data_IF_799526607681
#
_entry.id   IF_799526607681
#
_cell.length_a   1.000
_cell.length_b   1.000
_cell.length_c   1.000
_cell.angle_alpha   90.00
_cell.angle_beta   90.00
_cell.angle_gamma   90.00
#
_symmetry.space_group_name_H-M   'P 1'
#
loop_
_entity.id
_entity.type
_entity.pdbx_description
1 polymer ?
#
# COMPACT_ATOMS: atom_id res chain seq x y z
N UNK A 1 23.61 -13.93 -7.39
CA UNK A 1 23.26 -13.08 -9.03
C UNK A 1 23.09 -13.13 -10.42
N UNK A 2 24.12 -14.06 -10.90
CA UNK A 2 24.14 -14.77 -11.56
C UNK A 2 22.87 -15.90 -12.41
N UNK A 3 22.65 -16.23 -11.34
CA UNK A 3 21.53 -17.68 -11.55
C UNK A 3 20.25 -17.17 -11.78
N UNK A 4 19.83 -15.92 -11.18
CA UNK A 4 18.39 -15.33 -12.09
C UNK A 4 18.62 -14.56 -13.61
N UNK A 5 19.89 -14.23 -13.74
CA UNK A 5 20.40 -13.94 -15.47
C UNK A 5 20.48 -14.68 -16.24
N UNK A 6 20.75 -16.06 -16.08
CA UNK A 6 21.15 -17.45 -16.59
C UNK A 6 18.97 -17.91 -16.88
N UNK A 7 18.21 -17.63 -15.63
CA UNK A 7 16.76 -18.01 -15.37
C UNK A 7 16.36 -16.86 -16.19
N UNK A 8 16.47 -15.77 -16.09
CA UNK A 8 15.73 -14.63 -17.03
C UNK A 8 15.83 -15.25 -18.67
N UNK A 9 17.28 -15.30 -19.08
CA UNK A 9 17.43 -15.52 -20.98
C UNK A 9 16.91 -16.62 -21.09
N UNK A 10 16.64 -18.08 -20.28
CA UNK A 10 15.80 -19.33 -20.68
C UNK A 10 14.67 -18.72 -20.52
N UNK A 11 13.68 -18.09 -19.93
CA UNK A 11 12.05 -18.16 -19.58
C UNK A 11 12.02 -16.76 -21.11
N UNK A 12 13.09 -15.76 -21.54
CA UNK A 12 12.83 -14.61 -22.36
C UNK A 12 12.52 -16.00 -23.62
N UNK A 13 13.51 -16.67 -23.81
CA UNK A 13 13.58 -17.90 -24.83
C UNK A 13 12.04 -18.98 -24.91
N UNK A 14 11.60 -18.45 -24.30
CA UNK A 14 9.80 -19.20 -23.99
C UNK A 14 8.99 -18.12 -25.07
N UNK A 15 9.61 -17.06 -25.19
CA UNK A 15 8.19 -16.51 -26.02
C UNK A 15 8.02 -17.04 -27.53
N UNK A 16 6.55 -17.28 -27.86
CA UNK A 16 5.93 -17.67 -28.91
C UNK A 16 5.97 -16.90 -29.46
N UNK A 17 5.81 -16.98 -31.18
CA UNK A 17 5.28 -16.49 -32.43
C UNK A 17 4.00 -16.31 -32.09
N UNK A 18 3.43 -15.62 -32.19
CA UNK A 18 1.97 -15.37 -32.21
C UNK A 18 1.10 -15.56 -33.21
N UNK A 19 0.52 -16.86 -32.61
CA UNK A 19 -0.35 -16.96 -34.35
C UNK A 19 -1.76 -17.31 -33.42
N UNK A 20 -2.18 -17.59 -32.22
CA UNK A 20 -3.54 -17.44 -31.74
C UNK A 20 -3.24 -16.66 -30.21
N UNK A 21 -4.71 -16.28 -30.05
CA UNK A 21 -4.92 -15.70 -28.29
C UNK A 21 -4.27 -16.74 -27.34
N UNK A 22 -4.13 -17.79 -27.22
CA UNK A 22 -3.18 -18.79 -26.69
C UNK A 22 -1.88 -18.36 -26.45
N UNK A 23 -1.29 -17.93 -27.75
CA UNK A 23 0.49 -17.92 -27.79
C UNK A 23 0.24 -16.23 -26.98
N UNK A 24 -0.61 -15.37 -26.99
CA UNK A 24 -0.52 -14.08 -26.57
C UNK A 24 -0.78 -14.08 -24.93
N UNK A 25 -1.71 -15.06 -24.65
CA UNK A 25 -2.16 -15.36 -22.89
C UNK A 25 -0.80 -16.10 -22.69
N UNK A 26 0.50 -16.85 -23.57
CA UNK A 26 0.95 -17.06 -23.09
C UNK A 26 2.81 -16.25 -22.67
N UNK A 27 2.74 -15.28 -23.64
CA UNK A 27 3.36 -14.37 -23.70
C UNK A 27 3.65 -13.46 -23.17
N UNK A 28 2.10 -13.31 -22.55
CA UNK A 28 1.77 -12.25 -21.13
C UNK A 28 2.21 -12.69 -19.73
N UNK A 29 2.29 -14.12 -19.72
CA UNK A 29 2.69 -14.80 -18.64
C UNK A 29 4.30 -14.95 -18.76
N UNK A 30 4.78 -15.28 -19.71
CA UNK A 30 6.48 -14.83 -19.78
C UNK A 30 7.12 -13.34 -19.16
N UNK A 31 6.23 -12.15 -20.42
CA UNK A 31 6.46 -10.87 -19.68
C UNK A 31 5.98 -10.70 -18.07
N UNK A 32 4.94 -11.16 -17.24
CA UNK A 32 4.91 -10.79 -16.05
C UNK A 32 5.87 -11.55 -15.09
N UNK A 33 6.71 -12.96 -15.78
CA UNK A 33 7.21 -13.47 -14.93
C UNK A 33 9.31 -13.03 -15.42
N UNK A 34 9.12 -12.02 -16.21
CA UNK A 34 10.51 -12.11 -16.77
C UNK A 34 10.41 -9.97 -15.86
N UNK A 35 9.56 -9.67 -15.88
CA UNK A 35 9.05 -7.97 -15.07
C UNK A 35 9.53 -8.70 -13.53
N UNK A 36 8.99 -9.13 -12.98
CA UNK A 36 9.27 -10.22 -11.57
C UNK A 36 11.14 -10.45 -11.36
N UNK A 37 11.39 -10.96 -12.15
CA UNK A 37 12.87 -11.45 -12.33
C UNK A 37 13.65 -10.27 -12.67
N UNK A 38 13.29 -8.91 -13.59
CA UNK A 38 14.34 -7.83 -13.89
C UNK A 38 14.09 -6.76 -12.20
N UNK A 39 13.25 -7.22 -11.37
CA UNK A 39 12.58 -6.37 -10.40
C UNK A 39 13.73 -6.73 -9.12
N UNK A 40 13.85 -8.09 -9.07
CA UNK A 40 14.92 -9.00 -8.10
C UNK A 40 16.14 -8.71 -8.39
N UNK A 41 16.44 -8.47 -9.72
CA UNK A 41 18.06 -8.57 -10.50
C UNK A 41 18.62 -6.95 -10.06
N UNK A 42 17.34 -5.40 -10.62
CA UNK A 42 17.39 -4.57 -9.87
C UNK A 42 17.71 -4.47 -8.64
N UNK A 43 16.69 -4.71 -7.81
CA UNK A 43 16.51 -5.27 -6.10
C UNK A 43 18.13 -5.93 -5.48
N UNK A 44 19.28 -6.70 -6.64
CA UNK A 44 20.46 -7.23 -6.03
C UNK A 44 21.53 -5.61 -6.10
N UNK A 45 21.18 -4.66 -6.79
CA UNK A 45 22.21 -3.59 -6.87
C UNK A 45 21.59 -2.52 -5.79
N UNK A 46 20.69 -2.56 -4.94
CA UNK A 46 21.07 -1.75 -3.72
C UNK A 46 20.89 -2.08 -2.67
N UNK A 47 21.61 -1.42 -1.50
CA UNK A 47 21.55 -1.88 0.05
C UNK A 47 20.34 -1.68 0.16
N UNK A 48 19.53 -2.72 0.64
CA UNK A 48 18.13 -2.98 1.64
C UNK A 48 17.40 -2.07 1.34
N UNK A 49 16.24 -2.64 1.23
CA UNK A 49 14.12 -2.11 1.03
C UNK A 49 14.63 -0.91 2.51
N UNK A 50 15.12 -0.22 3.03
CA UNK A 50 15.01 1.18 3.98
C UNK A 50 14.49 1.93 2.77
N UNK A 51 13.27 1.49 1.85
CA UNK A 51 12.69 2.44 1.39
C UNK A 51 12.26 3.53 2.28
N UNK A 52 13.23 4.82 2.67
CA UNK A 52 12.86 5.57 3.37
C UNK A 52 11.32 6.21 3.03
N UNK A 53 10.84 5.79 4.65
CA UNK A 53 9.14 6.88 4.59
C UNK A 53 9.03 7.63 3.64
N UNK A 54 9.91 8.61 3.82
CA UNK A 54 9.72 10.09 3.08
C UNK A 54 9.26 9.68 1.48
N UNK A 55 9.13 8.80 1.45
CA UNK A 55 9.15 8.23 -0.62
C UNK A 55 7.56 8.11 -1.26
N UNK A 56 6.88 7.46 0.60
CA UNK A 56 5.80 6.86 -0.02
C UNK A 56 4.38 7.84 0.52
N UNK A 57 3.93 8.65 -0.32
CA UNK A 57 3.16 9.85 0.23
C UNK A 57 2.22 9.89 1.53
N UNK A 58 3.01 9.36 2.77
CA UNK A 58 2.37 9.38 4.21
C UNK A 58 2.02 7.82 4.19
N UNK A 59 2.09 6.65 2.91
CA UNK A 59 1.54 5.41 3.39
C UNK A 59 2.36 4.66 3.98
N UNK A 60 1.77 4.28 5.30
CA UNK A 60 2.22 2.98 5.86
C UNK A 60 1.71 1.16 5.54
N UNK A 61 2.29 0.43 5.20
CA UNK A 61 2.18 -0.76 4.76
C UNK A 61 1.52 -1.71 6.21
N UNK A 62 1.27 -2.35 6.42
CA UNK A 62 0.62 -3.27 7.21
C UNK A 62 1.32 -3.75 8.14
N UNK A 63 2.19 -4.58 6.97
CA UNK A 63 3.38 -5.28 7.16
C UNK A 63 4.49 -4.69 7.90
N UNK A 64 4.16 -3.05 7.57
CA UNK A 64 5.74 -2.41 8.66
C UNK A 64 5.36 -2.14 9.66
N UNK A 65 3.97 -1.75 10.13
CA UNK A 65 2.83 -1.45 11.32
C UNK A 65 1.62 -1.14 11.20
N UNK A 66 0.55 -1.54 12.24
CA UNK A 66 -0.32 -1.00 12.49
C UNK A 66 -0.83 0.52 13.02
N UNK A 67 -1.59 1.01 13.14
CA UNK A 67 -1.80 2.46 13.84
C UNK A 67 -1.85 2.29 15.18
N UNK A 68 -0.87 3.16 15.68
CA UNK A 68 -0.80 3.58 17.62
C UNK A 68 -2.44 4.30 18.06
N UNK A 69 -2.63 4.20 19.07
CA UNK A 69 -3.88 4.00 19.39
C UNK A 69 -4.15 6.04 19.11
N UNK A 70 -3.16 6.68 19.58
CA UNK A 70 -3.63 8.13 19.11
C UNK A 70 -3.50 8.78 17.78
N UNK A 71 -3.31 7.68 17.35
CA UNK A 71 -3.30 7.58 15.57
C UNK A 71 -4.52 7.35 15.10
N UNK A 72 -5.80 6.25 15.52
CA UNK A 72 -6.43 5.98 15.45
C UNK A 72 -7.86 6.43 16.24
N UNK A 73 -7.69 7.09 17.34
CA UNK A 73 -8.65 7.57 18.41
C UNK A 73 -8.02 8.78 19.16
N UNK A 74 -9.06 9.15 19.65
CA UNK A 74 -8.84 10.63 20.33
C UNK A 74 -9.71 11.00 21.68
N UNK A 75 -9.25 10.57 23.09
CA UNK A 75 -10.17 10.73 24.19
C UNK A 75 -10.39 12.29 24.15
N UNK A 76 -11.46 11.94 24.25
CA UNK A 76 -11.99 13.37 24.87
C UNK A 76 -12.69 13.92 26.12
N UNK A 77 -12.67 12.97 26.91
CA UNK A 77 -12.50 13.11 28.29
C UNK A 77 -11.44 12.44 29.44
N UNK A 78 -11.29 13.43 30.27
CA UNK A 78 -10.63 12.48 31.10
C UNK A 78 -10.98 11.73 32.22
N UNK A 79 -12.05 11.69 31.97
CA UNK A 79 -12.12 10.15 33.14
C UNK A 79 -12.51 8.53 32.09
N UNK A 80 -11.42 8.14 33.09
CA UNK A 80 -10.88 7.23 32.23
C UNK A 80 -11.92 5.63 32.46
N UNK A 81 -12.89 5.96 33.52
CA UNK A 81 -13.61 5.08 33.73
C UNK A 81 -15.54 5.36 32.60
N UNK A 82 -15.05 6.21 32.11
CA UNK A 82 -15.85 6.63 30.78
C UNK A 82 -15.35 7.26 29.64
N UNK A 83 -14.29 6.44 28.95
CA UNK A 83 -13.89 7.08 27.98
C UNK A 83 -14.72 7.63 26.78
N UNK A 84 -14.88 9.18 26.63
CA UNK A 84 -15.57 9.31 25.83
C UNK A 84 -14.84 10.25 24.63
N UNK A 85 -14.52 9.10 23.50
CA UNK A 85 -13.49 9.74 22.28
C UNK A 85 -14.45 9.26 21.20
N UNK A 86 -13.31 9.42 19.82
CA UNK A 86 -13.59 9.25 18.97
C UNK A 86 -12.91 8.55 17.97
N UNK A 87 -12.70 7.82 17.09
CA UNK A 87 -12.30 7.28 15.87
C UNK A 87 -11.93 8.20 15.12
N UNK A 88 -10.35 8.50 14.50
CA UNK A 88 -9.78 9.12 13.54
C UNK A 88 -10.44 8.49 12.15
N UNK A 89 -10.38 9.55 11.28
CA UNK A 89 -10.47 8.96 9.91
C UNK A 89 -8.98 8.66 9.36
N UNK A 90 -8.83 7.22 8.43
CA UNK A 90 -7.40 7.12 7.84
C UNK A 90 -8.30 6.67 6.10
N UNK A 91 -6.91 6.84 5.54
CA UNK A 91 -7.49 6.49 4.27
C UNK A 91 -6.39 4.82 4.48
N UNK A 92 -7.27 4.25 3.53
CA UNK A 92 -7.24 2.50 3.84
C UNK A 92 -6.95 2.11 2.15
N UNK A 93 -5.92 1.20 2.02
CA UNK A 93 -5.31 0.89 0.50
C UNK A 93 -5.93 -0.38 1.19
N UNK A 94 -6.45 -1.43 0.47
CA UNK A 94 -7.00 -2.79 0.25
C UNK A 94 -6.91 -3.86 -0.99
N UNK A 95 -7.10 -5.04 -1.24
CA UNK A 95 -6.72 -5.68 -2.39
C UNK A 95 -7.66 -6.33 -2.39
N UNK A 96 -8.21 -6.39 -3.76
CA UNK A 96 -9.16 -6.92 -4.50
C UNK A 96 -8.90 -8.22 -5.34
N UNK A 97 -9.17 -7.18 -6.71
CA UNK A 97 -8.77 -7.95 -8.00
C UNK A 97 -7.57 -7.00 -8.18
N UNK A 98 -7.78 -6.06 -7.77
CA UNK A 98 -6.56 -4.40 -7.50
C UNK A 98 -6.60 -3.42 -6.36
N UNK A 99 -5.57 -3.13 -6.28
CA UNK A 99 -5.51 -2.18 -5.17
C UNK A 99 -6.96 -1.11 -5.20
N UNK A 100 -7.34 -0.70 -4.34
CA UNK A 100 -8.52 0.03 -4.03
C UNK A 100 -8.33 0.76 -2.96
N UNK A 101 -8.93 1.43 -2.93
CA UNK A 101 -8.42 3.35 -2.08
C UNK A 101 -10.12 3.75 -1.13
N UNK A 102 -10.07 3.63 0.13
CA UNK A 102 -11.77 3.79 0.56
C UNK A 102 -10.89 4.70 2.24
N UNK A 103 -12.13 5.58 2.81
CA UNK A 103 -11.75 5.88 4.19
C UNK A 103 -12.39 5.31 5.00
N UNK A 104 -11.73 5.34 6.04
CA UNK A 104 -12.14 4.15 7.09
C UNK A 104 -11.53 4.09 8.45
N UNK A 105 -11.59 3.34 9.70
CA UNK A 105 -11.60 3.26 10.62
C UNK A 105 -10.63 2.00 11.01
N UNK A 106 -9.90 2.52 12.39
CA UNK A 106 -9.30 0.70 12.87
C UNK A 106 -9.68 1.11 14.17
N UNK A 107 -10.08 0.13 15.27
CA UNK A 107 -10.34 -0.25 16.48
C UNK A 107 -9.18 -0.17 17.39
N UNK A 108 -8.21 -0.62 16.75
CA UNK A 108 -7.00 -1.49 17.53
C UNK A 108 -7.05 -2.83 17.50
N UNK A 109 -8.10 -3.53 16.30
CA UNK A 109 -8.56 -5.36 16.14
C UNK A 109 -8.58 -5.20 14.75
N UNK A 110 -9.67 -4.32 14.30
CA UNK A 110 -10.13 -4.74 12.33
C UNK A 110 -9.78 -2.91 12.06
N UNK A 111 -10.38 -3.18 10.91
CA UNK A 111 -10.90 -2.34 9.76
C UNK A 111 -11.97 -2.09 9.28
N UNK A 112 -12.65 -0.85 9.61
CA UNK A 112 -14.33 -1.08 9.44
C UNK A 112 -14.32 0.34 8.33
N UNK A 113 -15.49 0.06 7.75
CA UNK A 113 -15.72 1.17 6.94
C UNK A 113 -16.94 2.26 7.49
N UNK A 114 -17.03 3.62 6.76
CA UNK A 114 -18.45 4.17 7.43
C UNK A 114 -19.81 3.58 8.01
N UNK A 115 -19.73 2.34 7.36
CA UNK A 115 -20.91 1.76 7.95
C UNK A 115 -20.87 0.70 9.01
N UNK A 116 -19.45 0.60 9.43
CA UNK A 116 -18.79 0.03 10.37
C UNK A 116 -18.53 -1.72 10.02
N UNK A 117 -18.64 -1.79 8.68
CA UNK A 117 -18.66 -3.19 7.80
C UNK A 117 -16.59 -3.12 7.93
N UNK A 118 -16.68 -4.38 8.21
CA UNK A 118 -15.31 -4.88 8.05
C UNK A 118 -14.83 -4.58 6.61
N UNK A 119 -13.81 -4.28 6.71
CA UNK A 119 -12.62 -4.14 5.66
C UNK A 119 -11.56 -4.81 5.68
N UNK A 120 -11.21 -6.41 4.98
CA UNK A 120 -10.26 -7.28 4.45
C UNK A 120 -9.76 -6.72 3.54
N UNK A 121 -8.54 -7.37 3.79
CA UNK A 121 -6.98 -7.50 3.17
C UNK A 121 -6.43 -6.27 2.65
N UNK A 122 -6.90 -5.33 3.85
CA UNK A 122 -5.90 -4.01 3.56
C UNK A 122 -4.52 -4.02 3.69
N UNK A 123 -3.65 -3.05 2.85
CA UNK A 123 -2.10 -3.54 2.51
C UNK A 123 -1.53 -2.26 2.81
N UNK A 124 -2.14 -1.48 2.98
CA UNK A 124 -1.61 -0.05 3.30
C UNK A 124 -2.54 0.89 4.43
N UNK A 125 -2.00 1.73 4.93
CA UNK A 125 -2.94 3.09 5.68
C UNK A 125 -1.81 4.50 5.80
N UNK A 126 -2.87 5.43 5.83
CA UNK A 126 -2.30 6.58 6.45
C UNK A 126 -3.35 7.50 6.83
N UNK A 127 -3.01 8.94 7.76
CA UNK A 127 -3.37 9.39 8.10
C UNK A 127 -4.68 10.16 7.24
N UNK A 128 -5.72 10.40 7.19
CA UNK A 128 -6.30 11.28 6.11
C UNK A 128 -6.38 12.90 6.57
N UNK A 129 -5.74 13.33 5.57
CA UNK A 129 -5.71 14.85 5.53
C UNK A 129 -6.55 16.10 5.30
N UNK A 130 -7.48 16.30 6.21
CA UNK A 130 -8.48 17.26 5.77
C UNK A 130 -8.34 18.18 5.54
N UNK A 131 -9.29 18.42 4.31
CA UNK A 131 -9.26 19.73 3.32
C UNK A 131 -9.39 21.10 4.02
N UNK A 132 -8.10 21.96 4.20
CA UNK A 132 -7.94 23.08 4.51
C UNK A 132 -8.70 23.84 4.14
N UNK A 133 -9.38 24.90 3.74
CA UNK A 133 -9.74 26.38 2.86
C UNK A 133 -8.91 27.61 3.47
N UNK A 134 -7.51 27.52 3.33
CA UNK A 134 -6.79 28.90 3.50
C UNK A 134 -5.91 28.36 3.55
N UNK A 135 -4.97 28.63 2.63
CA UNK A 135 -3.45 29.10 2.19
C UNK A 135 -3.36 30.03 1.21
N UNK A 136 -4.32 31.25 1.83
CA UNK A 136 -4.12 32.30 1.01
C UNK A 136 -3.50 33.53 2.07
N UNK A 137 -2.72 33.91 1.92
CA UNK A 137 -1.53 35.56 2.55
C UNK A 137 -1.76 35.98 3.89
N UNK A 138 -0.46 34.86 3.91
CA UNK A 138 0.30 35.36 5.09
C UNK A 138 1.66 35.55 4.98
N UNK A 139 2.48 36.11 4.11
CA UNK A 139 3.70 36.17 3.46
C UNK A 139 3.79 38.20 2.81
N UNK A 140 3.28 38.99 4.41
CA UNK A 140 4.17 40.21 4.16
C UNK A 140 4.16 41.08 5.27
N UNK A 141 4.95 40.74 6.16
CA UNK A 141 5.71 42.13 6.75
C UNK A 141 7.23 41.89 6.48
#
# INVERSE_FOLDING_TARGET
MQELEIVREKIQNKYRVVKTDEDLGWNRAIYLCTNIINAHLSRGNTPEFTRSSRDNDGWIPVDERLPEKNEYFVETSSDKDFPNGYYKRLEVAYMTDIIEYVHGYYDGYKWMDKYLDTIENVVAWRIHEPYRPERSNDAKE
#
